data_IF_590792197766
#
_entry.id   IF_590792197766
#
_cell.length_a   1.000
_cell.length_b   1.000
_cell.length_c   1.000
_cell.angle_alpha   90.00
_cell.angle_beta   90.00
_cell.angle_gamma   90.00
#
_symmetry.space_group_name_H-M   'P 1'
#
loop_
_entity.id
_entity.type
_entity.pdbx_description
1 polymer ?
#
# COMPACT_ATOMS: atom_id res chain seq x y z
N UNK A 1 11.93 -4.11 4.90
CA UNK A 1 12.28 -3.78 6.50
C UNK A 1 11.43 -5.10 7.16
N UNK A 2 11.87 -5.81 8.27
CA UNK A 2 11.58 -6.87 8.87
C UNK A 2 11.43 -6.19 9.99
N UNK A 3 10.23 -6.30 10.94
CA UNK A 3 10.02 -6.34 12.07
C UNK A 3 9.17 -7.68 12.62
N UNK A 4 9.97 -7.78 13.68
CA UNK A 4 9.79 -8.96 14.33
C UNK A 4 8.81 -8.43 15.93
N UNK A 5 7.88 -9.24 16.11
CA UNK A 5 7.27 -9.73 17.07
C UNK A 5 7.07 -11.26 17.53
N UNK A 6 7.09 -11.82 18.79
CA UNK A 6 6.77 -12.68 19.57
C UNK A 6 6.75 -14.01 18.61
N UNK A 7 5.47 -13.70 17.66
CA UNK A 7 4.25 -14.47 17.18
C UNK A 7 3.86 -14.21 15.64
N UNK A 8 4.74 -13.01 15.47
CA UNK A 8 3.95 -12.51 13.74
C UNK A 8 6.04 -11.39 12.85
N UNK A 9 5.78 -11.88 11.87
CA UNK A 9 6.97 -10.96 11.21
C UNK A 9 6.07 -10.41 10.18
N UNK A 10 6.45 -8.84 10.47
CA UNK A 10 5.88 -7.70 9.44
C UNK A 10 6.98 -7.84 8.45
N UNK A 11 6.80 -7.79 6.85
CA UNK A 11 7.89 -7.61 5.85
C UNK A 11 7.12 -6.51 5.37
N UNK A 12 7.71 -5.75 4.71
CA UNK A 12 7.81 -4.62 3.62
C UNK A 12 8.50 -4.84 2.59
N UNK A 13 8.05 -5.20 1.85
CA UNK A 13 7.96 -5.35 0.37
C UNK A 13 7.80 -4.71 -0.88
N UNK A 14 8.67 -3.89 -1.54
CA UNK A 14 8.78 -2.77 -2.59
C UNK A 14 8.66 -3.91 -3.45
N UNK A 15 7.55 -3.73 -4.57
CA UNK A 15 7.17 -4.71 -6.27
C UNK A 15 8.62 -4.34 -6.82
N UNK A 16 8.95 -4.60 -7.38
CA UNK A 16 9.60 -4.51 -9.21
C UNK A 16 11.03 -3.48 -9.11
N UNK A 17 11.58 -3.73 -7.34
CA UNK A 17 12.60 -2.96 -6.91
C UNK A 17 13.22 -4.01 -6.00
N UNK A 18 12.78 -4.58 -5.09
CA UNK A 18 13.27 -5.45 -3.62
C UNK A 18 14.10 -6.65 -4.18
N UNK A 19 15.35 -6.53 -3.49
CA UNK A 19 15.80 -7.70 -3.71
C UNK A 19 16.20 -8.01 -2.12
N UNK A 20 15.56 -9.25 -1.82
CA UNK A 20 15.96 -9.83 -0.36
C UNK A 20 17.16 -10.43 -0.18
N UNK A 21 17.84 -9.64 0.80
CA UNK A 21 19.31 -9.86 0.95
C UNK A 21 18.95 -11.40 2.33
N UNK A 22 20.46 -12.32 2.19
CA UNK A 22 20.67 -13.34 2.98
C UNK A 22 20.19 -13.31 4.16
N UNK A 23 20.26 -12.46 5.04
CA UNK A 23 19.97 -12.31 5.88
C UNK A 23 18.17 -12.07 6.50
N UNK A 24 17.49 -11.27 5.43
CA UNK A 24 16.15 -11.58 5.07
C UNK A 24 15.19 -12.52 4.86
N UNK A 25 16.21 -13.40 4.03
CA UNK A 25 15.87 -15.13 3.12
C UNK A 25 15.75 -15.71 4.62
N UNK A 26 16.87 -15.53 5.26
CA UNK A 26 17.19 -16.18 6.84
C UNK A 26 16.33 -16.23 7.58
N UNK A 27 15.47 -14.84 7.89
CA UNK A 27 14.80 -14.47 9.00
C UNK A 27 13.13 -15.02 8.54
N UNK A 28 13.19 -15.26 7.16
CA UNK A 28 11.70 -15.33 6.55
C UNK A 28 11.70 -17.00 7.42
N UNK A 29 12.65 -17.78 6.56
CA UNK A 29 13.07 -19.27 6.95
C UNK A 29 12.96 -19.50 8.14
N UNK A 30 13.53 -18.81 8.99
CA UNK A 30 13.21 -18.85 10.30
C UNK A 30 12.05 -18.78 11.22
N UNK A 31 11.28 -18.20 10.56
CA UNK A 31 9.30 -17.53 11.23
C UNK A 31 9.30 -18.55 11.59
N UNK A 32 9.01 -18.97 13.07
CA UNK A 32 7.64 -19.78 13.22
C UNK A 32 6.28 -19.53 12.94
N UNK A 33 6.28 -18.13 13.74
CA UNK A 33 4.88 -17.87 13.15
C UNK A 33 4.44 -17.01 12.34
N UNK A 34 3.12 -16.99 12.48
CA UNK A 34 2.55 -15.88 10.87
C UNK A 34 3.57 -14.84 10.41
N UNK A 35 3.89 -14.89 9.44
CA UNK A 35 4.07 -13.76 8.26
C UNK A 35 3.38 -12.89 7.59
N UNK A 36 3.40 -11.66 8.05
CA UNK A 36 2.34 -10.29 7.22
C UNK A 36 3.22 -9.40 6.47
N UNK A 37 2.92 -9.65 5.11
CA UNK A 37 3.44 -8.84 3.75
C UNK A 37 2.60 -7.50 3.33
N UNK A 38 3.62 -6.49 3.95
CA UNK A 38 3.32 -5.28 3.49
C UNK A 38 3.34 -4.60 1.75
N UNK A 39 2.43 -4.83 1.10
CA UNK A 39 2.89 -5.20 -0.37
C UNK A 39 2.93 -3.39 -0.64
N UNK A 40 4.19 -2.64 -1.14
CA UNK A 40 4.42 -1.23 -1.76
C UNK A 40 4.37 -1.79 -3.09
N UNK A 41 3.19 -1.50 -3.53
CA UNK A 41 3.12 -1.19 -5.10
C UNK A 41 1.89 -0.55 -5.73
N UNK A 42 1.97 0.39 -6.97
CA UNK A 42 1.00 1.27 -7.54
C UNK A 42 -0.25 0.17 -8.06
N UNK A 43 0.38 -0.99 -8.79
CA UNK A 43 -0.44 -1.92 -8.91
C UNK A 43 -1.32 -2.03 -7.74
N UNK A 44 -2.38 -1.66 -7.35
CA UNK A 44 -3.78 -2.29 -5.85
C UNK A 44 -4.58 -1.81 -6.11
N UNK A 45 -5.74 -2.29 -5.68
CA UNK A 45 -7.22 -1.70 -5.95
C UNK A 45 -7.78 -2.59 -4.68
N UNK A 46 -8.79 -1.38 -3.68
CA UNK A 46 -9.80 -1.75 -2.55
C UNK A 46 -11.21 -2.13 -3.38
N UNK A 47 -11.25 -2.95 -3.09
CA UNK A 47 -12.70 -4.14 -3.06
C UNK A 47 -13.69 -4.18 -2.12
N UNK A 48 -14.53 -3.58 -2.07
CA UNK A 48 -15.99 -3.83 -1.06
C UNK A 48 -15.42 -5.10 -0.67
N UNK A 49 -15.56 -5.75 0.48
CA UNK A 49 -15.66 -6.92 0.92
C UNK A 49 -16.57 -7.76 0.45
N UNK A 50 -17.82 -7.22 0.47
CA UNK A 50 -19.24 -8.17 0.02
C UNK A 50 -19.26 -7.74 -1.48
N UNK A 51 -18.37 -7.52 -2.54
CA UNK A 51 -18.18 -7.38 -3.34
C UNK A 51 -17.23 -8.20 -4.18
N UNK A 52 -16.46 -9.01 -3.16
CA UNK A 52 -15.15 -9.31 -3.63
C UNK A 52 -15.08 -10.76 -4.16
N UNK A 53 -14.82 -11.24 -5.08
CA UNK A 53 -14.87 -12.71 -5.36
C UNK A 53 -13.44 -13.47 -6.12
N UNK A 54 -12.78 -13.81 -5.81
CA UNK A 54 -11.05 -14.49 -5.30
C UNK A 54 -10.82 -14.82 -6.89
N UNK A 55 -12.20 -15.41 -7.63
CA UNK A 55 -11.77 -15.73 -8.97
C UNK A 55 -11.86 -14.46 -10.00
N UNK A 56 -12.00 -13.58 -9.59
CA UNK A 56 -11.89 -11.98 -10.25
C UNK A 56 -10.94 -11.32 -10.05
N UNK A 57 -10.15 -11.75 -9.14
CA UNK A 57 -9.03 -11.39 -8.66
C UNK A 57 -7.88 -10.23 -9.53
N UNK A 58 -7.84 -11.46 -11.01
CA UNK A 58 -7.12 -10.19 -11.76
C UNK A 58 -7.86 -9.42 -12.65
N UNK A 59 -9.38 -9.51 -12.92
CA UNK A 59 -10.31 -8.86 -13.59
C UNK A 59 -9.98 -7.45 -13.27
N UNK A 60 -10.10 -7.52 -11.62
CA UNK A 60 -10.56 -5.89 -10.78
C UNK A 60 -9.10 -5.30 -11.10
N UNK A 61 -7.71 -5.87 -11.30
CA UNK A 61 -6.82 -5.00 -11.74
C UNK A 61 -6.90 -4.13 -13.11
N UNK A 62 -7.05 -5.31 -14.09
CA UNK A 62 -7.22 -5.22 -15.28
C UNK A 62 -8.57 -3.93 -15.69
N UNK A 63 -9.64 -4.18 -14.87
CA UNK A 63 -10.52 -2.89 -15.37
C UNK A 63 -9.46 -1.51 -15.01
N UNK A 64 -9.01 -1.68 -14.31
CA UNK A 64 -8.37 -0.07 -13.91
C UNK A 64 -7.20 -0.20 -14.66
N UNK A 65 -7.06 -0.98 -15.80
CA UNK A 65 -5.56 -0.61 -16.44
C UNK A 65 -4.47 -1.29 -15.79
N UNK A 66 -4.23 -1.91 -14.80
CA UNK A 66 -3.00 -2.19 -13.97
C UNK A 66 -2.95 -3.46 -14.16
N UNK A 67 -2.38 -3.69 -15.29
CA UNK A 67 -2.16 -5.08 -15.97
C UNK A 67 -1.41 -5.60 -15.65
N UNK A 68 -0.77 -6.74 -14.52
CA UNK A 68 0.36 -7.43 -13.98
C UNK A 68 1.18 -7.84 -15.23
N UNK A 69 2.57 -7.44 -14.74
CA UNK A 69 3.74 -8.30 -15.94
C UNK A 69 3.68 -10.15 -16.03
N UNK A 70 4.47 -10.33 -17.01
CA UNK A 70 4.27 -11.76 -16.65
C UNK A 70 5.54 -12.51 -15.65
N UNK A 71 5.96 -11.46 -14.75
CA UNK A 71 6.66 -11.71 -13.76
C UNK A 71 5.91 -11.45 -12.25
N UNK A 72 4.88 -11.18 -12.47
CA UNK A 72 3.83 -10.89 -11.42
C UNK A 72 3.04 -11.51 -11.51
N UNK A 73 2.13 -11.64 -10.04
CA UNK A 73 1.24 -12.75 -10.23
C UNK A 73 -0.01 -12.00 -8.81
N UNK A 74 -1.20 -11.75 -8.83
CA UNK A 74 -2.28 -11.29 -7.96
C UNK A 74 -2.59 -12.02 -6.86
N UNK A 75 -2.46 -11.09 -5.55
CA UNK A 75 -3.14 -11.92 -4.31
C UNK A 75 -3.82 -10.52 -3.49
N UNK A 76 -4.23 -10.99 -2.84
CA UNK A 76 -5.71 -10.14 -2.13
C UNK A 76 -4.98 -10.52 -0.55
N UNK A 77 -5.61 -9.68 0.00
CA UNK A 77 -6.12 -9.44 1.36
C UNK A 77 -6.70 -10.42 2.16
N UNK A 78 -6.47 -10.31 3.37
CA UNK A 78 -7.53 -11.19 4.10
C UNK A 78 -8.83 -10.52 4.37
N UNK A 79 -9.99 -10.87 4.47
CA UNK A 79 -10.80 -10.69 4.43
C UNK A 79 -11.12 -10.14 5.78
N UNK A 80 -11.04 -9.17 6.78
CA UNK A 80 -11.03 -8.61 8.18
C UNK A 80 -11.69 -7.32 7.98
N UNK A 81 -12.07 -6.75 7.04
CA UNK A 81 -12.61 -5.59 7.25
C UNK A 81 -13.39 -5.55 5.80
N UNK A 82 -14.14 -3.80 5.83
CA UNK A 82 -14.86 -3.33 4.99
C UNK A 82 -14.30 -3.33 3.46
N UNK A 83 -12.96 -3.79 3.34
CA UNK A 83 -12.22 -3.54 1.75
C UNK A 83 -11.15 -4.82 2.18
N UNK A 84 -11.11 -5.55 0.89
CA UNK A 84 -9.78 -6.13 0.72
C UNK A 84 -9.61 -5.50 -0.30
N UNK A 85 -8.06 -5.67 -0.04
CA UNK A 85 -6.58 -5.21 -1.20
C UNK A 85 -6.47 -6.16 -2.46
N UNK A 86 -6.35 -5.87 -3.44
CA UNK A 86 -6.58 -6.82 -4.38
C UNK A 86 -4.99 -6.00 -5.10
N UNK A 87 -3.79 -6.66 -5.27
CA UNK A 87 -2.63 -6.11 -5.70
C UNK A 87 -1.72 -6.55 -6.54
N UNK A 88 -1.21 -6.42 -7.16
CA UNK A 88 -0.27 -7.36 -7.93
C UNK A 88 1.38 -7.32 -7.43
N UNK A 89 1.87 -8.40 -7.29
CA UNK A 89 3.67 -8.78 -6.70
C UNK A 89 3.96 -10.07 -7.32
N UNK A 90 5.54 -9.61 -7.18
CA UNK A 90 6.60 -10.26 -7.64
C UNK A 90 6.57 -12.00 -7.19
N UNK A 91 6.10 -12.43 -8.43
CA UNK A 91 6.35 -14.32 -8.40
C UNK A 91 7.22 -14.72 -7.68
N UNK A 92 8.47 -14.04 -7.84
CA UNK A 92 9.45 -15.04 -6.82
C UNK A 92 9.54 -14.85 -5.09
N UNK A 93 8.26 -13.53 -5.25
CA UNK A 93 7.97 -13.04 -3.39
C UNK A 93 6.79 -14.67 -2.90
N UNK A 94 6.13 -14.71 -3.70
CA UNK A 94 5.47 -15.51 -3.38
C UNK A 94 6.19 -17.19 -3.15
N UNK A 95 6.80 -17.28 -4.45
CA UNK A 95 7.41 -18.54 -3.96
C UNK A 95 8.70 -18.93 -3.13
N UNK A 96 9.39 -18.02 -2.52
CA UNK A 96 9.80 -17.49 -1.69
C UNK A 96 9.33 -18.02 -0.18
N UNK A 97 7.74 -17.69 0.00
CA UNK A 97 6.86 -17.70 0.73
C UNK A 97 6.26 -18.95 1.23
N UNK A 98 6.35 -19.44 0.07
CA UNK A 98 5.79 -21.11 -0.36
C UNK A 98 6.51 -22.20 0.99
N UNK A 99 7.70 -22.24 1.16
CA UNK A 99 8.33 -22.69 2.00
C UNK A 99 8.08 -22.28 3.90
N UNK A 100 7.48 -21.02 3.92
CA UNK A 100 7.28 -20.45 5.27
C UNK A 100 5.93 -22.15 5.78
N UNK A 101 6.30 -21.93 7.10
CA UNK A 101 5.74 -22.76 8.38
C UNK A 101 4.30 -22.12 8.43
N UNK A 102 4.34 -20.92 8.83
CA UNK A 102 3.51 -20.13 8.99
C UNK A 102 2.13 -19.47 8.54
N UNK A 103 1.29 -19.30 8.62
CA UNK A 103 0.84 -18.72 7.54
C UNK A 103 1.37 -17.23 6.84
N UNK A 104 1.14 -16.89 5.36
CA UNK A 104 1.20 -15.89 5.37
C UNK A 104 0.21 -14.99 4.78
N UNK A 105 0.09 -13.71 5.26
CA UNK A 105 -0.85 -12.91 5.26
C UNK A 105 -0.25 -11.59 4.16
N UNK A 106 -1.19 -11.17 2.88
CA UNK A 106 -0.78 -10.09 2.14
C UNK A 106 -1.62 -8.85 2.72
N UNK A 107 -0.86 -7.60 2.44
CA UNK A 107 -1.75 -6.30 2.73
C UNK A 107 -1.36 -5.19 1.97
N UNK A 108 -1.98 -3.95 1.90
CA UNK A 108 -1.49 -2.66 1.53
C UNK A 108 -1.60 -1.59 2.45
N UNK A 109 -0.58 -0.80 2.13
CA UNK A 109 -0.35 0.04 2.95
C UNK A 109 -2.32 1.40 3.00
N UNK A 110 -2.69 0.91 2.10
CA UNK A 110 -3.84 1.36 1.62
C UNK A 110 -4.86 0.99 2.59
N UNK A 111 -4.50 -0.17 3.40
CA UNK A 111 -5.44 -0.88 4.63
C UNK A 111 -4.95 -0.60 6.06
N UNK A 112 -3.66 0.11 5.63
CA UNK A 112 -2.75 -0.07 7.46
C UNK A 112 -3.74 1.59 7.83
N UNK A 113 -3.54 1.71 9.27
CA UNK A 113 -4.08 2.66 10.29
C UNK A 113 -5.27 2.82 10.06
N UNK A 114 -5.50 3.54 11.09
CA UNK A 114 -7.29 4.35 11.28
C UNK A 114 -7.91 5.03 10.59
N UNK A 115 -9.07 4.96 9.95
CA UNK A 115 -9.83 5.30 9.38
C UNK A 115 -9.36 6.77 10.25
N UNK A 116 -9.96 8.25 9.67
CA UNK A 116 -10.47 9.62 9.84
C UNK A 116 -11.65 9.82 9.82
N UNK A 117 -12.20 10.69 10.33
CA UNK A 117 -13.38 11.08 10.25
C UNK A 117 -13.33 11.87 9.37
N UNK A 118 -12.40 13.20 8.90
CA UNK A 118 -12.07 14.05 7.56
C UNK A 118 -10.92 14.51 7.42
N UNK A 119 -10.32 13.69 6.51
CA UNK A 119 -8.69 14.46 6.18
C UNK A 119 -8.61 13.90 5.22
N UNK A 120 -6.97 13.39 4.97
CA UNK A 120 -6.11 13.14 3.70
C UNK A 120 -5.24 12.35 4.51
N UNK A 121 -4.76 10.74 4.75
CA UNK A 121 -3.93 10.01 4.65
C UNK A 121 -2.98 9.67 3.64
N UNK A 122 -1.82 10.35 3.63
CA UNK A 122 -1.17 10.72 2.36
C UNK A 122 0.60 9.52 2.98
N UNK A 123 0.68 7.95 2.63
CA UNK A 123 1.82 7.86 2.50
C UNK A 123 2.67 7.54 1.27
N UNK A 124 4.30 7.78 1.59
CA UNK A 124 4.80 7.77 0.53
C UNK A 124 5.83 6.77 1.00
N UNK A 125 6.36 5.51 0.34
CA UNK A 125 7.06 4.91 0.00
C UNK A 125 7.23 4.02 -1.26
N UNK A 126 8.48 3.58 -1.07
CA UNK A 126 9.29 3.07 -1.99
C UNK A 126 8.94 3.43 -3.45
N UNK A 127 8.68 4.40 -3.74
CA UNK A 127 8.34 5.96 -5.11
C UNK A 127 6.88 5.38 -5.13
N UNK A 128 5.85 5.09 -4.32
CA UNK A 128 4.46 4.86 -4.22
C UNK A 128 3.90 5.83 -3.37
N UNK A 129 2.82 6.99 -3.69
CA UNK A 129 1.72 7.60 -3.11
C UNK A 129 0.76 6.71 -2.71
N UNK A 130 0.47 6.01 -1.54
CA UNK A 130 -0.78 5.83 -1.08
C UNK A 130 -1.96 6.92 -0.39
N UNK A 131 -2.97 7.35 -1.21
CA UNK A 131 -3.35 8.21 -0.79
C UNK A 131 -4.73 7.69 -0.16
N UNK A 132 -5.79 8.10 0.84
CA UNK A 132 -6.57 8.09 1.41
C UNK A 132 -7.63 9.29 1.78
N UNK A 133 -8.88 9.72 1.00
CA UNK A 133 -9.30 11.15 1.48
C UNK A 133 -10.76 10.57 2.35
N UNK A 134 -11.14 11.52 3.21
CA UNK A 134 -11.92 10.84 4.06
C UNK A 134 -12.76 12.14 4.48
N UNK A 135 -14.04 11.64 4.50
CA UNK A 135 -15.29 12.90 4.99
C UNK A 135 -16.54 12.33 5.27
N UNK A 136 -16.89 11.96 6.57
CA UNK A 136 -17.98 10.81 7.35
C UNK A 136 -17.93 9.77 6.68
N UNK A 137 -16.75 9.00 5.51
CA UNK A 137 -16.49 7.59 4.98
C UNK A 137 -15.07 7.96 4.36
N UNK A 138 -15.16 7.03 3.83
CA UNK A 138 -13.99 6.72 2.43
C UNK A 138 -14.61 7.57 1.14
N UNK A 139 -13.54 8.44 0.46
CA UNK A 139 -13.79 8.87 -0.52
C UNK A 139 -13.65 8.68 -1.53
N UNK A 140 -11.59 8.37 -1.54
CA UNK A 140 -11.05 8.29 -2.24
C UNK A 140 -9.85 7.37 -1.71
N UNK A 141 -9.60 5.99 -2.09
CA UNK A 141 -8.46 5.52 -1.77
C UNK A 141 -7.73 4.98 -3.55
N UNK A 142 -6.33 5.38 -3.73
CA UNK A 142 -5.03 5.39 -4.59
C UNK A 142 -3.87 5.17 -4.28
N UNK A 143 -3.25 4.52 -5.21
CA UNK A 143 -1.79 3.82 -5.20
C UNK A 143 -0.89 4.73 -6.27
N UNK A 144 -0.30 5.59 -6.29
CA UNK A 144 0.59 6.35 -7.55
C UNK A 144 1.48 5.71 -7.73
N UNK A 145 2.11 5.70 -8.40
CA UNK A 145 3.47 5.79 -8.83
C UNK A 145 4.32 7.37 -8.88
N UNK A 146 5.56 7.53 -7.98
CA UNK A 146 5.93 8.83 -7.70
C UNK A 146 6.94 8.68 -8.55
N UNK A 147 7.35 8.96 -9.74
CA UNK A 147 9.38 9.02 -10.04
C UNK A 147 9.91 10.44 -9.74
N UNK A 148 9.17 11.42 -9.52
CA UNK A 148 9.41 12.82 -9.40
C UNK A 148 8.93 13.48 -8.47
N UNK A 149 9.70 14.65 -8.36
CA UNK A 149 8.95 15.57 -7.21
C UNK A 149 7.84 16.33 -8.10
N UNK A 150 7.61 16.20 -9.46
CA UNK A 150 6.92 17.02 -10.40
C UNK A 150 5.69 16.17 -10.49
N UNK A 151 5.19 14.88 -9.95
CA UNK A 151 4.34 13.80 -9.94
C UNK A 151 3.61 14.09 -8.59
N UNK A 152 4.90 13.96 -7.45
CA UNK A 152 3.69 14.16 -6.54
C UNK A 152 3.46 15.41 -6.75
N UNK A 153 3.52 16.94 -6.51
CA UNK A 153 2.89 18.19 -7.08
C UNK A 153 1.86 17.83 -7.68
N UNK A 154 1.93 17.03 -8.86
CA UNK A 154 0.75 17.39 -9.89
C UNK A 154 -0.42 16.56 -8.84
N UNK A 155 -0.17 15.06 -8.51
CA UNK A 155 -1.55 14.55 -7.76
C UNK A 155 -1.96 15.13 -6.65
N UNK A 156 -1.46 16.15 -5.68
CA UNK A 156 -1.43 16.75 -4.53
C UNK A 156 -2.74 18.04 -5.12
N UNK A 157 -2.10 18.53 -6.27
CA UNK A 157 -2.96 19.64 -7.05
C UNK A 157 -4.23 18.69 -7.30
N UNK A 158 -3.98 17.89 -7.77
CA UNK A 158 -5.27 17.19 -8.88
C UNK A 158 -6.36 17.37 -7.66
N UNK A 159 -5.85 16.34 -6.71
CA UNK A 159 -6.97 16.13 -5.44
C UNK A 159 -7.15 16.98 -4.83
N UNK A 160 -6.44 18.45 -4.76
CA UNK A 160 -6.90 19.62 -4.02
C UNK A 160 -7.90 20.05 -5.02
N UNK A 161 -8.04 20.24 -6.48
CA UNK A 161 -9.28 20.77 -7.24
C UNK A 161 -10.36 19.95 -7.38
N UNK A 162 -10.22 18.87 -6.75
CA UNK A 162 -11.61 18.10 -6.84
C UNK A 162 -12.24 17.37 -5.46
N UNK A 163 -11.24 17.22 -4.71
CA UNK A 163 -11.36 16.93 -2.87
C UNK A 163 -11.12 18.49 -1.81
N UNK A 164 -10.64 19.58 -2.03
CA UNK A 164 -10.39 20.33 -1.34
C UNK A 164 -9.39 20.34 -0.58
N UNK A 165 -8.17 19.27 -0.47
CA UNK A 165 -7.69 18.68 0.27
C UNK A 165 -6.41 19.83 1.27
N UNK A 166 -6.26 21.38 0.99
CA UNK A 166 -5.47 21.78 1.22
C UNK A 166 -6.23 22.50 2.64
N UNK A 167 -7.33 22.27 2.86
CA UNK A 167 -8.26 22.79 4.13
C UNK A 167 -8.54 21.70 4.98
N UNK A 168 -7.81 20.47 4.64
CA UNK A 168 -8.36 19.49 5.73
C UNK A 168 -7.14 19.01 6.72
N UNK A 169 -7.01 18.25 7.29
CA UNK A 169 -6.21 17.50 7.85
C UNK A 169 -5.22 16.67 7.22
N UNK A 170 -3.62 16.75 6.44
CA UNK A 170 -3.29 16.22 6.15
C UNK A 170 -2.11 14.88 7.18
N UNK A 171 -2.39 14.01 7.35
CA UNK A 171 -1.61 12.84 8.12
C UNK A 171 -0.19 12.35 6.69
N UNK A 172 0.59 12.56 7.36
CA UNK A 172 1.91 11.80 5.98
C UNK A 172 3.22 11.18 6.80
N UNK A 173 3.22 9.74 6.29
CA UNK A 173 3.85 9.23 6.43
C UNK A 173 5.06 8.49 5.35
N UNK A 174 5.92 7.47 6.16
CA UNK A 174 7.07 6.95 4.67
C UNK A 174 7.63 8.49 4.64
N UNK A 175 8.17 8.34 3.25
CA UNK A 175 9.09 9.70 2.73
C UNK A 175 8.63 11.11 3.54
N UNK A 176 8.55 11.37 4.74
CA UNK A 176 7.78 12.25 5.50
C UNK A 176 8.67 13.71 4.85
N UNK A 177 10.17 14.00 4.59
CA UNK A 177 10.90 14.65 4.28
C UNK A 177 10.73 15.17 2.49
N UNK A 178 10.61 14.25 2.24
CA UNK A 178 9.82 14.52 0.66
C UNK A 178 8.75 15.25 0.35
N UNK A 179 8.03 14.91 1.24
CA UNK A 179 6.44 15.51 1.13
C UNK A 179 6.42 16.60 1.88
N UNK A 180 7.14 16.62 2.72
CA UNK A 180 7.16 18.27 3.40
C UNK A 180 7.86 19.63 2.48
N UNK A 181 9.09 18.55 1.37
CA UNK A 181 9.74 19.81 0.85
C UNK A 181 8.95 19.78 -0.43
N UNK A 182 8.23 19.25 -0.80
CA UNK A 182 7.41 19.39 -2.21
C UNK A 182 5.99 19.98 -2.02
N UNK A 183 5.32 19.42 -1.19
CA UNK A 183 4.18 20.25 -1.04
C UNK A 183 3.69 20.96 0.74
N UNK A 184 4.43 20.62 1.49
CA UNK A 184 4.28 21.00 3.08
C UNK A 184 3.26 22.17 2.84
N UNK A 185 4.01 23.18 1.66
CA UNK A 185 3.44 24.55 2.12
C UNK A 185 2.02 24.38 1.51
N UNK A 186 1.61 23.59 1.03
CA UNK A 186 -0.24 23.38 0.24
C UNK A 186 -0.75 23.45 1.58
N UNK A 187 -0.85 22.33 2.73
CA UNK A 187 -1.40 22.15 3.73
C UNK A 187 -1.61 23.30 4.76
N UNK A 188 -2.78 23.48 4.53
CA UNK A 188 -2.93 24.26 6.35
C UNK A 188 -2.54 23.59 7.50
N UNK A 189 -3.37 22.32 7.43
CA UNK A 189 -3.12 21.48 9.14
C UNK A 189 -2.38 20.13 8.31
N UNK A 190 -1.26 19.80 8.77
CA UNK A 190 -0.23 18.85 8.87
C UNK A 190 0.18 18.29 9.74
N UNK A 191 -0.05 16.82 10.00
CA UNK A 191 0.04 16.42 10.78
C UNK A 191 1.43 14.92 10.19
N UNK A 192 2.49 14.69 11.49
CA UNK A 192 3.89 13.90 10.92
C UNK A 192 3.37 12.94 11.69
#
# INVERSE_FOLDING_TARGET
>A
MIVKSTDKVSIRYVSGGHSFSEAEITAINEAQGDIEVIVVTPKVTLVPCECYDEHLAHEYLLSLNMTPSTKECVVASVKDGAMVAVMAVDSSLVELLRGVRGNVTFTSPLLLGEPIERGMLLELDGGVAFIRIYNGGLLFAEAVAIESDADLSYIVEKLNSIYGIYNMYAHVRGDVERVMRVCGGCFTNLNK
#
